data_IF_784388791022
#
_entry.id   IF_784388791022
#
_cell.length_a   1.000
_cell.length_b   1.000
_cell.length_c   1.000
_cell.angle_alpha   90.00
_cell.angle_beta   90.00
_cell.angle_gamma   90.00
#
_symmetry.space_group_name_H-M   'P 1'
#
loop_
_entity.id
_entity.type
_entity.pdbx_description
1 polymer ?
#
# COMPACT_ATOMS: atom_id res chain seq x y z
N UNK A 1 -5.76 15.55 14.55
CA UNK A 1 -6.85 14.56 13.50
C UNK A 1 -6.63 13.71 14.13
N UNK A 2 -8.01 13.48 15.17
CA UNK A 2 -8.21 12.10 16.64
C UNK A 2 -8.36 10.99 15.92
N UNK A 3 -7.49 9.87 15.62
CA UNK A 3 -8.17 8.60 14.85
C UNK A 3 -8.92 7.54 15.74
N UNK A 4 -9.44 8.31 16.97
CA UNK A 4 -10.56 7.64 17.94
C UNK A 4 -11.98 7.85 17.75
N UNK A 5 -12.21 8.28 16.56
CA UNK A 5 -13.90 8.37 16.17
C UNK A 5 -14.11 7.65 15.01
N UNK A 6 -13.91 6.53 13.71
CA UNK A 6 -14.23 5.69 12.99
C UNK A 6 -14.57 4.58 13.26
N UNK A 7 -14.56 4.20 14.92
CA UNK A 7 -15.03 2.67 14.77
C UNK A 7 -16.24 2.63 16.00
N UNK A 8 -17.55 2.51 15.02
CA UNK A 8 -18.70 2.27 16.13
C UNK A 8 -18.58 1.60 17.08
N UNK A 9 -19.36 1.75 18.56
CA UNK A 9 -18.99 0.73 19.38
C UNK A 9 -18.98 -0.58 19.54
N UNK A 10 -17.81 -1.14 20.55
CA UNK A 10 -18.05 -2.36 20.67
C UNK A 10 -17.83 -2.45 22.21
N UNK A 11 -18.41 -3.46 22.77
CA UNK A 11 -18.32 -3.42 24.18
C UNK A 11 -16.96 -4.57 24.56
N UNK A 12 -16.22 -4.18 25.23
CA UNK A 12 -15.73 -5.47 25.98
C UNK A 12 -14.55 -6.43 25.21
N UNK A 13 -13.55 -5.53 24.54
CA UNK A 13 -12.43 -6.22 23.72
C UNK A 13 -11.38 -5.88 24.31
N UNK A 14 -10.66 -6.98 24.78
CA UNK A 14 -9.47 -6.39 25.40
C UNK A 14 -8.52 -5.57 24.47
N UNK A 15 -7.59 -4.74 25.24
CA UNK A 15 -7.00 -3.40 24.09
C UNK A 15 -6.03 -4.12 23.08
N UNK A 16 -6.77 -4.48 22.20
CA UNK A 16 -6.26 -4.64 20.98
C UNK A 16 -5.44 -3.79 20.51
N UNK A 17 -3.81 -4.09 20.73
CA UNK A 17 -2.96 -2.59 19.84
C UNK A 17 -3.17 -3.16 18.53
N UNK A 18 -3.86 -1.99 17.84
CA UNK A 18 -4.17 -1.78 16.41
C UNK A 18 -2.94 -1.01 15.71
N UNK A 19 -2.00 -1.72 15.06
CA UNK A 19 -1.21 -1.30 14.40
C UNK A 19 -1.64 -0.26 13.09
N UNK A 20 -0.92 0.71 13.19
CA UNK A 20 -1.55 1.40 11.38
C UNK A 20 -0.32 1.75 10.80
N UNK A 21 -0.24 1.88 9.76
CA UNK A 21 0.92 2.37 8.42
C UNK A 21 1.04 4.10 8.94
N UNK A 22 2.18 4.08 9.20
CA UNK A 22 2.64 5.53 9.30
C UNK A 22 2.76 6.80 7.81
N UNK A 23 3.24 5.60 6.95
CA UNK A 23 3.18 6.11 5.77
C UNK A 23 2.41 5.46 4.42
N UNK A 24 2.13 5.31 3.38
CA UNK A 24 1.34 4.48 2.52
C UNK A 24 2.10 3.50 2.29
N UNK A 25 1.71 2.29 2.64
CA UNK A 25 2.76 0.81 2.92
C UNK A 25 2.69 0.66 1.73
N UNK A 26 3.66 0.66 0.60
CA UNK A 26 4.36 0.33 -0.48
C UNK A 26 3.84 -1.27 -0.36
N UNK A 27 3.92 -2.37 0.51
CA UNK A 27 4.11 -3.48 -0.24
C UNK A 27 2.05 -3.71 -0.45
N UNK A 28 1.40 -2.98 0.28
CA UNK A 28 -0.59 -3.21 -0.14
C UNK A 28 -0.78 -2.09 -1.42
N UNK A 29 0.23 -2.97 -2.57
CA UNK A 29 -0.01 -2.36 -3.76
C UNK A 29 -0.61 -3.90 -4.40
N UNK A 30 -1.17 -3.54 -5.80
CA UNK A 30 -1.12 -4.95 -6.57
C UNK A 30 -0.25 -5.11 -8.01
N UNK A 31 -0.23 -6.32 -7.83
CA UNK A 31 0.63 -7.22 -9.84
C UNK A 31 -0.22 -7.28 -10.22
N UNK A 32 -0.08 -6.46 -12.01
CA UNK A 32 -0.96 -6.70 -12.87
C UNK A 32 -0.20 -6.92 -14.23
N UNK A 33 -0.65 -7.45 -14.78
CA UNK A 33 0.00 -7.73 -16.31
C UNK A 33 1.42 -8.39 -16.16
N UNK A 34 2.00 -8.57 -17.24
CA UNK A 34 3.64 -8.92 -16.87
C UNK A 34 4.46 -8.65 -16.13
N UNK A 35 4.57 -9.07 -15.15
CA UNK A 35 6.07 -8.12 -13.77
C UNK A 35 5.51 -6.45 -13.40
N UNK A 36 4.44 -6.21 -13.89
CA UNK A 36 3.96 -4.26 -13.03
C UNK A 36 3.77 -4.58 -12.02
N UNK A 37 3.68 -3.91 -11.02
CA UNK A 37 3.29 -3.89 -9.45
C UNK A 37 3.14 -1.93 -9.85
N UNK A 38 1.87 -2.09 -9.16
CA UNK A 38 1.06 -0.43 -8.52
C UNK A 38 1.38 -0.50 -7.26
N UNK A 39 2.59 0.59 -6.72
CA UNK A 39 2.39 0.80 -5.20
C UNK A 39 2.07 2.58 -4.66
N UNK A 40 1.25 1.99 -3.66
CA UNK A 40 1.04 3.33 -2.86
C UNK A 40 2.18 4.10 -2.98
N UNK A 41 2.56 5.27 -3.19
CA UNK A 41 3.52 6.47 -2.93
C UNK A 41 3.72 6.65 -1.54
N UNK A 42 5.20 6.12 -1.34
CA UNK A 42 5.25 6.30 0.53
C UNK A 42 5.68 7.45 1.12
N UNK A 43 5.62 8.41 -0.58
CA UNK A 43 6.00 10.19 0.02
C UNK A 43 7.14 10.58 1.03
N UNK A 44 7.95 9.64 0.82
CA UNK A 44 9.53 9.56 2.21
C UNK A 44 10.19 10.64 1.56
N UNK A 45 11.48 10.75 2.87
CA UNK A 45 11.90 12.16 2.50
C UNK A 45 13.02 11.97 1.12
N UNK A 46 13.04 13.17 0.82
CA UNK A 46 13.75 13.22 -0.55
C UNK A 46 14.95 14.06 -0.44
N UNK A 47 15.97 13.14 -0.80
CA UNK A 47 17.33 13.40 -0.67
C UNK A 47 17.75 13.58 -2.42
N UNK A 48 18.09 14.58 -2.59
CA UNK A 48 19.03 15.18 -3.76
C UNK A 48 17.56 14.94 -4.96
N UNK A 49 16.84 15.77 -4.46
CA UNK A 49 15.19 15.42 -5.60
C UNK A 49 14.80 14.16 -5.49
N UNK A 50 14.87 13.12 -4.56
CA UNK A 50 14.71 11.58 -4.77
C UNK A 50 13.99 11.19 -3.71
N UNK A 51 13.30 10.70 -3.80
CA UNK A 51 12.03 9.98 -2.26
C UNK A 51 12.78 8.56 -2.44
N UNK A 52 13.67 8.65 -1.01
CA UNK A 52 14.81 7.42 -1.15
C UNK A 52 13.83 6.23 -0.53
N UNK A 53 12.67 6.44 -0.16
CA UNK A 53 11.79 4.97 0.56
C UNK A 53 11.44 4.12 -1.19
N UNK A 54 11.01 5.37 -1.79
CA UNK A 54 10.73 5.18 -3.15
C UNK A 54 11.72 4.25 -3.95
N UNK A 55 12.62 5.04 -4.36
CA UNK A 55 13.57 4.14 -4.84
C UNK A 55 14.40 3.20 -4.08
N UNK A 56 14.64 2.94 -2.80
CA UNK A 56 15.07 1.86 -1.84
C UNK A 56 14.24 0.63 -2.32
N UNK A 57 12.80 0.69 -2.97
CA UNK A 57 11.40 0.21 -2.86
C UNK A 57 11.73 -0.35 -4.33
N UNK A 58 11.74 0.34 -5.17
CA UNK A 58 12.08 0.45 -6.57
C UNK A 58 13.13 -0.75 -7.08
N UNK A 59 14.29 -0.03 -6.28
CA UNK A 59 15.11 -1.46 -6.51
C UNK A 59 15.41 -2.80 -5.91
N UNK A 60 14.19 -2.55 -4.77
CA UNK A 60 14.32 -4.61 -4.37
C UNK A 60 13.35 -5.14 -5.49
N UNK A 61 12.14 -4.16 -5.47
CA UNK A 61 11.34 -4.82 -6.84
C UNK A 61 12.16 -5.26 -8.15
N UNK A 62 13.03 -4.08 -8.51
CA UNK A 62 13.84 -4.70 -9.86
C UNK A 62 14.32 -5.57 -9.74
N UNK A 63 15.34 -6.01 -8.67
CA UNK A 63 15.62 -7.54 -8.06
C UNK A 63 15.04 -8.91 -8.75
N UNK A 64 13.75 -8.86 -8.22
CA UNK A 64 12.64 -9.44 -9.28
C UNK A 64 12.07 -9.21 -9.92
N UNK A 65 12.85 -8.51 -10.68
CA UNK A 65 12.12 -8.24 -12.28
C UNK A 65 10.82 -7.50 -12.25
N UNK A 66 10.12 -6.66 -11.02
CA UNK A 66 8.83 -5.79 -11.70
C UNK A 66 9.18 -4.59 -11.66
N UNK A 67 8.33 -3.98 -12.46
CA UNK A 67 8.27 -2.59 -12.75
C UNK A 67 7.21 -2.07 -11.53
N UNK A 68 7.73 -0.81 -11.07
CA UNK A 68 6.96 -0.13 -10.02
C UNK A 68 6.63 0.94 -10.62
N UNK A 69 5.51 1.55 -10.43
CA UNK A 69 4.33 2.73 -10.78
C UNK A 69 3.83 2.96 -9.54
N UNK A 70 4.18 4.05 -8.64
CA UNK A 70 3.88 4.67 -7.99
C UNK A 70 3.03 5.32 -7.83
N UNK A 71 1.64 5.19 -6.68
CA UNK A 71 0.07 5.75 -6.83
C UNK A 71 0.03 6.82 -5.74
N UNK A 72 -0.46 8.50 -6.00
CA UNK A 72 -0.43 8.90 -5.07
C UNK A 72 -1.95 8.66 -4.31
N UNK A 73 -2.58 7.97 -2.87
CA UNK A 73 -3.28 7.54 -2.91
C UNK A 73 -3.77 8.00 -0.77
N UNK A 74 -2.70 9.24 -0.97
CA UNK A 74 -2.83 9.52 0.52
C UNK A 74 -4.17 9.90 1.13
N UNK A 75 -4.82 10.58 0.09
CA UNK A 75 -6.61 11.14 0.87
C UNK A 75 -7.70 10.48 0.58
N UNK A 76 -7.52 9.47 -0.38
CA UNK A 76 -8.40 8.71 -1.03
C UNK A 76 -8.15 6.96 -0.19
N UNK A 77 -7.18 6.61 0.22
CA UNK A 77 -7.13 5.15 0.67
C UNK A 77 -6.21 5.39 2.36
N UNK A 78 -5.23 5.77 2.10
CA UNK A 78 -4.14 5.99 3.26
C UNK A 78 -4.93 6.52 4.58
N UNK A 79 -5.44 7.80 4.73
CA UNK A 79 -5.90 8.33 5.45
C UNK A 79 -7.22 7.86 6.26
N UNK A 80 -7.78 6.23 5.28
CA UNK A 80 -9.00 5.78 5.54
C UNK A 80 -8.39 4.16 6.31
N UNK A 81 -7.10 4.13 6.61
CA UNK A 81 -6.38 3.51 7.17
C UNK A 81 -6.22 1.64 5.88
N UNK A 82 -6.53 2.49 4.48
CA UNK A 82 -6.35 1.64 3.63
C UNK A 82 -4.95 2.19 2.64
N UNK A 83 -5.05 1.37 1.30
CA UNK A 83 -3.43 1.30 0.59
C UNK A 83 -4.75 1.13 -0.90
N UNK A 84 -3.52 1.11 -2.15
CA UNK A 84 -3.76 0.91 -3.34
C UNK A 84 -4.94 -0.51 -3.73
N UNK A 85 -4.07 -1.35 -2.76
CA UNK A 85 -4.55 -3.12 -2.78
C UNK A 85 -6.05 -2.89 -2.13
N UNK A 86 -6.39 -2.10 -0.87
CA UNK A 86 -7.90 -1.70 -0.47
C UNK A 86 -8.80 -1.24 -1.34
N UNK A 87 -8.63 -0.52 -2.46
CA UNK A 87 -9.59 0.18 -3.17
C UNK A 87 -9.45 -0.68 -4.72
N UNK A 88 -8.26 -1.39 -4.98
CA UNK A 88 -8.26 -2.43 -6.17
C UNK A 88 -8.17 -3.92 -6.21
N UNK A 89 -8.77 -4.64 -7.44
CA UNK A 89 -8.45 -5.95 -7.55
C UNK A 89 -8.36 -6.21 -8.46
N UNK A 90 -8.06 -7.63 -9.02
CA UNK A 90 -6.74 -7.66 -10.20
C UNK A 90 -7.73 -9.09 -10.76
N UNK A 91 -8.46 -9.24 -11.67
CA UNK A 91 -8.93 -10.68 -11.90
C UNK A 91 -7.68 -11.51 -12.95
N UNK A 92 -7.83 -12.54 -12.81
CA UNK A 92 -6.23 -13.38 -12.82
C UNK A 92 -7.28 -14.53 -13.90
N UNK A 93 -6.26 -14.92 -15.08
CA UNK A 93 -6.49 -16.18 -15.24
C UNK A 93 -6.66 -17.24 -14.83
N UNK A 94 -8.00 -18.03 -14.71
CA UNK A 94 -7.96 -19.52 -14.01
C UNK A 94 -8.25 -20.43 -14.69
N UNK A 95 -7.85 -20.85 -16.12
CA UNK A 95 -8.53 -21.69 -17.05
C UNK A 95 -7.73 -22.88 -16.82
N UNK A 96 -7.04 -22.98 -15.91
CA UNK A 96 -6.18 -24.07 -15.42
C UNK A 96 -7.33 -25.19 -14.35
N UNK A 97 -6.90 -26.28 -14.59
CA UNK A 97 -7.96 -27.53 -13.99
C UNK A 97 -7.48 -27.27 -12.31
N UNK A 98 -8.57 -27.37 -11.37
CA UNK A 98 -8.37 -27.45 -10.35
C UNK A 98 -7.26 -28.58 -9.53
#
# INVERSE_FOLDING_TARGET
>A
MNIVGAAGGVVGLSKQRLHLALYPSIINGIVFGNRKYLAPNPWGPVVNATDIIAAGARQAYAKAGFQVTYMDDWYDHHVLMGEVHCGTNVARDASDKW
#
